data_IF_202885155548
#
_entry.id   IF_202885155548
#
_cell.length_a   1.000
_cell.length_b   1.000
_cell.length_c   1.000
_cell.angle_alpha   90.00
_cell.angle_beta   90.00
_cell.angle_gamma   90.00
#
_symmetry.space_group_name_H-M   'P 1'
#
loop_
_entity.id
_entity.type
_entity.pdbx_description
1 polymer ?
#
# COMPACT_ATOMS: atom_id res chain seq x y z
N UNK A 1 17.44 -15.20 1.09
CA UNK A 1 17.33 -15.98 -0.49
C UNK A 1 15.85 -14.75 -1.01
N UNK A 2 16.31 -14.93 -2.41
CA UNK A 2 15.16 -13.97 -3.12
C UNK A 2 14.40 -14.79 -4.21
N UNK A 3 13.18 -14.96 -4.05
CA UNK A 3 12.43 -15.15 -5.38
C UNK A 3 12.07 -14.49 -6.39
N UNK A 4 12.20 -15.21 -7.63
CA UNK A 4 11.90 -14.29 -8.75
C UNK A 4 10.88 -15.15 -9.60
N UNK A 5 9.79 -14.52 -10.16
CA UNK A 5 8.68 -14.63 -11.46
C UNK A 5 9.02 -13.71 -12.42
N UNK A 6 9.27 -14.25 -14.03
CA UNK A 6 9.83 -13.97 -14.99
C UNK A 6 8.57 -14.37 -16.10
N UNK A 7 7.48 -13.49 -16.48
CA UNK A 7 6.60 -13.62 -17.21
C UNK A 7 7.21 -12.27 -18.77
N UNK A 8 7.46 -13.65 -19.79
CA UNK A 8 7.38 -12.88 -21.50
C UNK A 8 6.78 -12.99 -22.09
N UNK A 9 5.56 -12.05 -21.74
CA UNK A 9 4.13 -12.13 -22.84
C UNK A 9 4.19 -10.43 -23.25
N UNK A 10 4.34 -10.46 -24.80
CA UNK A 10 4.19 -9.29 -25.19
C UNK A 10 3.01 -8.38 -25.22
N UNK A 11 2.20 -9.37 -25.20
CA UNK A 11 0.03 -8.91 -24.93
C UNK A 11 0.02 -7.64 -23.47
N UNK A 12 0.70 -8.32 -22.18
CA UNK A 12 0.80 -8.66 -21.06
C UNK A 12 1.66 -7.22 -21.02
N UNK A 13 2.62 -6.54 -21.78
CA UNK A 13 3.67 -5.33 -21.82
C UNK A 13 2.74 -4.66 -22.57
N UNK A 14 2.58 -4.79 -23.58
CA UNK A 14 1.16 -3.60 -24.46
C UNK A 14 0.12 -3.11 -23.50
N UNK A 15 -0.84 -3.70 -22.62
CA UNK A 15 -1.31 -3.87 -22.28
C UNK A 15 -1.28 -2.84 -20.90
N UNK A 16 0.40 -2.99 -20.20
CA UNK A 16 0.66 -2.50 -19.08
C UNK A 16 0.94 -1.14 -19.74
N UNK A 17 1.84 -0.67 -21.00
CA UNK A 17 2.27 0.23 -21.57
C UNK A 17 0.66 1.27 -21.94
N UNK A 18 -0.42 0.77 -22.17
CA UNK A 18 -1.33 0.98 -22.70
C UNK A 18 -2.45 2.05 -21.15
N UNK A 19 -1.94 0.98 -20.41
CA UNK A 19 -2.57 1.77 -19.05
C UNK A 19 -1.67 2.49 -18.21
N UNK A 20 -0.72 3.29 -18.95
CA UNK A 20 0.16 4.02 -18.36
C UNK A 20 1.30 3.88 -17.68
N UNK A 21 2.01 2.21 -17.48
CA UNK A 21 3.02 1.69 -17.49
C UNK A 21 4.43 2.70 -17.59
N UNK A 22 5.13 2.94 -17.10
CA UNK A 22 6.58 2.75 -17.90
C UNK A 22 7.77 2.12 -17.80
N UNK A 23 8.83 1.87 -18.62
CA UNK A 23 9.81 1.51 -17.69
C UNK A 23 10.95 2.08 -17.30
N UNK A 24 11.81 1.61 -15.92
CA UNK A 24 12.42 1.89 -14.82
C UNK A 24 11.26 2.70 -14.04
N UNK A 25 10.35 2.19 -13.70
CA UNK A 25 8.99 2.42 -12.89
C UNK A 25 9.23 3.19 -11.91
N UNK A 26 10.58 3.04 -11.21
CA UNK A 26 10.89 3.84 -9.35
C UNK A 26 10.92 5.07 -9.58
N UNK A 27 11.44 5.98 -10.99
CA UNK A 27 11.75 7.45 -10.87
C UNK A 27 10.34 8.20 -12.04
N UNK A 28 10.09 7.18 -12.72
CA UNK A 28 8.79 7.78 -13.55
C UNK A 28 7.57 7.74 -13.50
N UNK A 29 7.24 7.12 -12.17
CA UNK A 29 6.11 6.14 -11.58
C UNK A 29 4.97 7.45 -11.66
N UNK A 30 3.45 7.44 -12.26
CA UNK A 30 2.95 7.93 -12.32
C UNK A 30 1.40 7.26 -11.68
N UNK A 31 0.75 8.21 -10.99
CA UNK A 31 -0.34 7.36 -10.37
C UNK A 31 -1.28 7.54 -11.84
N UNK A 32 -1.98 6.04 -11.96
CA UNK A 32 -2.91 5.73 -13.40
C UNK A 32 -4.17 6.41 -12.94
N UNK A 33 -5.06 6.80 -14.29
CA UNK A 33 -6.50 7.03 -14.15
C UNK A 33 -6.72 6.02 -13.68
N UNK A 34 -7.44 5.41 -12.66
CA UNK A 34 -7.70 4.31 -12.40
C UNK A 34 -9.20 3.78 -11.48
N UNK A 35 -10.36 3.70 -12.50
CA UNK A 35 -12.21 4.10 -12.09
C UNK A 35 -12.09 3.59 -10.70
N UNK A 36 -12.93 4.49 -10.13
CA UNK A 36 -13.27 4.33 -7.97
C UNK A 36 -13.64 3.03 -8.19
N UNK A 37 -14.25 2.08 -8.87
CA UNK A 37 -14.60 1.40 -8.68
C UNK A 37 -13.86 0.03 -8.37
N UNK A 38 -12.48 0.23 -8.67
CA UNK A 38 -11.20 -0.46 -8.97
C UNK A 38 -9.88 -0.29 -8.12
N UNK A 39 -10.22 0.90 -7.68
CA UNK A 39 -9.00 1.66 -6.71
C UNK A 39 -8.68 1.13 -5.61
N UNK A 40 -9.45 0.52 -4.66
CA UNK A 40 -9.54 -0.43 -3.63
C UNK A 40 -8.58 -1.86 -3.89
N UNK A 41 -8.35 -2.45 -5.60
CA UNK A 41 -7.72 -3.60 -5.85
C UNK A 41 -6.35 -3.15 -6.25
N UNK A 42 -6.49 -1.80 -7.12
CA UNK A 42 -5.68 -1.41 -7.22
C UNK A 42 -4.30 -0.64 -6.00
N UNK A 43 -5.01 -0.28 -4.91
CA UNK A 43 -4.39 0.15 -3.56
C UNK A 43 -3.79 -1.71 -3.09
N UNK A 44 -4.96 -2.38 -2.94
CA UNK A 44 -4.56 -3.84 -2.58
C UNK A 44 -3.36 -4.32 -2.91
N UNK A 45 -3.20 -4.64 -4.18
CA UNK A 45 -2.04 -4.73 -5.26
C UNK A 45 -0.83 -4.02 -5.32
N UNK A 46 -0.80 -2.86 -5.45
CA UNK A 46 0.18 -2.27 -4.59
C UNK A 46 1.37 -2.28 -3.30
N UNK A 47 0.11 -2.17 -2.52
CA UNK A 47 -0.10 -2.56 -0.27
C UNK A 47 1.00 -4.11 -0.67
N UNK A 48 0.59 -5.19 -1.19
CA UNK A 48 1.24 -6.27 -1.32
C UNK A 48 2.35 -6.78 -2.05
N UNK A 49 2.69 -5.88 -3.17
CA UNK A 49 3.83 -5.99 -3.47
C UNK A 49 4.80 -4.80 -3.03
N UNK A 50 4.75 -3.79 -2.15
CA UNK A 50 5.64 -2.64 -1.95
C UNK A 50 5.02 -1.99 -0.40
N UNK A 51 4.30 -2.48 0.10
CA UNK A 51 3.32 -1.98 1.09
C UNK A 51 4.07 -2.51 2.24
N UNK A 52 3.66 -2.39 3.84
CA UNK A 52 4.16 -3.13 4.74
C UNK A 52 3.09 -3.03 5.78
N UNK A 53 3.13 -3.92 6.81
CA UNK A 53 2.59 -3.87 8.07
C UNK A 53 2.94 -4.52 9.05
N UNK A 54 2.88 -3.69 10.37
CA UNK A 54 3.86 -4.23 11.65
C UNK A 54 3.12 -3.53 12.78
N UNK A 55 2.90 -4.53 13.68
CA UNK A 55 2.58 -4.36 15.32
C UNK A 55 3.20 -4.33 16.34
N UNK A 56 3.54 -3.03 17.15
CA UNK A 56 4.59 -2.76 17.80
C UNK A 56 3.79 -1.90 18.80
N UNK A 57 4.58 -2.20 20.61
CA UNK A 57 3.91 -1.76 21.82
C UNK A 57 4.78 -0.94 21.87
N UNK A 58 3.78 0.48 22.66
CA UNK A 58 4.62 1.74 22.28
C UNK A 58 4.36 2.36 23.96
N UNK A 59 5.90 2.63 24.08
CA UNK A 59 6.57 2.66 25.57
C UNK A 59 5.93 3.91 26.27
N UNK A 60 5.07 5.29 25.45
CA UNK A 60 4.52 5.81 25.93
C UNK A 60 2.60 5.51 26.32
N UNK A 61 2.87 4.32 25.68
CA UNK A 61 1.42 4.17 25.83
C UNK A 61 0.88 3.01 26.44
N UNK A 62 2.23 2.52 28.06
CA UNK A 62 1.41 1.67 28.65
C UNK A 62 2.31 0.45 28.18
N UNK A 63 2.97 0.21 27.13
CA UNK A 63 3.05 -1.20 26.16
C UNK A 63 2.01 -1.02 25.41
N UNK A 64 0.52 -0.80 25.30
CA UNK A 64 -0.35 -0.76 24.47
C UNK A 64 0.08 -0.85 22.99
N UNK A 65 -0.75 -2.14 22.52
CA UNK A 65 -0.28 -2.66 20.98
C UNK A 65 -0.64 -1.46 20.49
N UNK A 66 0.04 -1.12 19.08
CA UNK A 66 -0.04 -0.32 17.79
C UNK A 66 -0.28 -0.36 16.64
N UNK A 67 -1.09 -0.48 16.11
CA UNK A 67 -0.49 -0.86 14.33
C UNK A 67 -0.14 0.06 13.56
N UNK A 68 1.03 -0.40 12.12
CA UNK A 68 1.36 0.67 11.76
C UNK A 68 1.38 0.08 9.95
N UNK A 69 0.88 0.94 9.34
CA UNK A 69 0.65 0.13 8.17
C UNK A 69 1.09 1.22 7.08
N UNK A 70 2.08 0.98 5.91
CA UNK A 70 2.64 1.70 4.87
C UNK A 70 2.88 1.46 3.66
N UNK A 71 3.13 2.92 2.86
CA UNK A 71 3.74 2.22 1.50
C UNK A 71 5.17 2.57 1.31
N UNK A 72 6.19 2.41 0.46
CA UNK A 72 7.75 2.27 -0.19
C UNK A 72 7.55 3.00 -1.19
N UNK A 73 8.09 3.37 -2.00
CA UNK A 73 8.49 4.89 -3.35
C UNK A 73 9.48 5.25 -3.46
N UNK A 74 9.78 4.94 -4.83
CA UNK A 74 11.73 6.14 -5.01
C UNK A 74 10.19 7.35 -5.42
N UNK A 75 9.60 7.18 -5.88
CA UNK A 75 8.90 8.82 -6.09
C UNK A 75 8.01 9.28 -4.91
N UNK A 76 8.10 10.60 -4.80
CA UNK A 76 7.45 11.52 -3.58
C UNK A 76 5.85 11.75 -4.23
N UNK A 77 6.19 12.40 -5.29
CA UNK A 77 4.69 12.88 -6.10
C UNK A 77 3.53 11.65 -6.19
N UNK A 78 4.24 10.33 -6.06
CA UNK A 78 3.39 8.89 -6.71
C UNK A 78 2.66 8.96 -5.33
N UNK A 79 3.48 8.84 -3.98
CA UNK A 79 2.82 8.41 -2.85
C UNK A 79 2.02 9.47 -2.43
N UNK A 80 2.26 11.22 -2.81
CA UNK A 80 1.40 11.83 -2.46
C UNK A 80 -0.03 11.75 -2.70
N UNK A 81 -0.10 11.88 -4.28
CA UNK A 81 -1.34 11.12 -4.92
C UNK A 81 -2.00 9.82 -4.48
N UNK A 82 -1.75 9.02 -4.31
CA UNK A 82 -2.40 7.86 -3.63
C UNK A 82 -2.23 8.26 -2.45
N UNK A 83 -1.78 9.04 -1.40
CA UNK A 83 -2.37 9.27 -0.05
C UNK A 83 -3.64 10.17 -0.19
N UNK A 84 -3.70 11.34 -1.33
CA UNK A 84 -5.07 12.14 -1.96
C UNK A 84 -6.09 11.79 -2.18
N UNK A 85 -6.02 10.33 -3.00
CA UNK A 85 -6.92 9.60 -3.69
C UNK A 85 -7.44 8.61 -2.25
N UNK A 86 -6.53 7.83 -1.37
CA UNK A 86 -7.09 6.69 0.05
C UNK A 86 -7.92 8.83 0.92
N UNK A 87 -7.45 9.66 1.25
CA UNK A 87 -8.37 10.52 2.11
C UNK A 87 -9.60 10.71 1.06
N UNK A 88 -9.71 10.41 0.02
CA UNK A 88 -11.32 10.82 -0.83
C UNK A 88 -11.74 9.18 -0.77
N UNK A 89 -11.08 8.31 -0.69
CA UNK A 89 -12.37 6.87 -0.91
C UNK A 89 -11.89 6.17 0.43
N UNK A 90 -11.07 5.76 1.25
CA UNK A 90 -10.85 4.98 2.12
C UNK A 90 -10.93 5.33 3.34
N UNK A 91 -11.67 6.13 3.83
CA UNK A 91 -11.64 7.03 5.02
C UNK A 91 -10.37 7.46 6.06
N UNK A 92 -8.80 7.61 4.88
CA UNK A 92 -7.78 7.97 5.77
C UNK A 92 -7.95 9.31 6.17
N UNK A 93 -7.68 9.67 7.42
CA UNK A 93 -7.35 11.19 7.89
C UNK A 93 -6.02 11.59 8.09
N UNK A 94 -5.12 10.95 8.56
CA UNK A 94 -3.74 10.75 8.54
C UNK A 94 -3.33 10.05 8.08
N UNK A 95 -1.76 10.94 8.12
CA UNK A 95 -0.39 9.79 7.07
C UNK A 95 0.96 10.44 7.36
N UNK A 96 1.86 9.99 7.31
CA UNK A 96 3.14 10.67 7.55
C UNK A 96 3.68 10.31 6.30
N UNK A 97 4.21 11.28 5.14
CA UNK A 97 5.17 11.14 4.22
C UNK A 97 6.35 11.89 4.79
N UNK A 98 7.45 11.23 4.87
CA UNK A 98 8.98 11.57 4.90
C UNK A 98 9.89 10.57 4.12
N UNK A 99 10.73 11.12 3.36
CA UNK A 99 11.79 10.33 2.44
C UNK A 99 12.57 9.73 3.99
N UNK A 100 13.52 9.16 3.22
CA UNK A 100 14.05 8.23 4.40
C UNK A 100 15.77 7.86 3.61
N UNK A 101 16.71 8.27 4.12
CA UNK A 101 18.32 8.43 3.44
C UNK A 101 18.16 8.61 2.25
N UNK A 102 17.45 9.97 1.77
CA UNK A 102 17.87 10.45 0.50
C UNK A 102 17.35 9.59 -0.43
N UNK A 103 16.97 8.49 -0.83
CA UNK A 103 16.67 7.36 -1.35
C UNK A 103 15.73 6.84 -2.00
N UNK A 104 14.32 6.78 -0.71
CA UNK A 104 12.99 6.31 -1.18
C UNK A 104 12.38 7.35 -0.16
N UNK A 105 10.74 7.28 -0.41
CA UNK A 105 9.64 7.74 0.70
C UNK A 105 9.07 6.72 0.92
N UNK A 106 8.24 7.13 2.42
CA UNK A 106 7.34 6.26 3.04
C UNK A 106 6.42 6.98 3.24
N UNK A 107 5.28 6.26 3.08
CA UNK A 107 3.49 6.87 3.63
C UNK A 107 3.21 5.84 4.15
N UNK A 108 3.26 6.32 6.16
CA UNK A 108 2.66 5.59 6.57
C UNK A 108 1.56 6.37 7.88
N UNK A 109 0.90 5.21 8.28
CA UNK A 109 -0.37 5.61 8.63
C UNK A 109 -0.86 5.00 9.81
N UNK A 110 -1.41 5.69 11.04
CA UNK A 110 -1.53 5.18 12.12
C UNK A 110 -2.54 4.40 12.34
N UNK A 111 -3.16 3.33 13.68
CA UNK A 111 -3.49 2.70 13.85
C UNK A 111 -4.80 2.72 13.34
N UNK A 112 -5.60 3.74 13.22
CA UNK A 112 -6.74 3.83 12.93
C UNK A 112 -6.77 4.09 11.18
N UNK A 113 -5.87 5.17 10.81
CA UNK A 113 -5.95 5.03 9.67
C UNK A 113 -5.93 3.60 8.71
N UNK A 114 -4.66 2.86 9.31
CA UNK A 114 -4.33 1.47 9.09
C UNK A 114 -5.43 0.71 8.69
N UNK A 115 -6.63 0.87 9.54
CA UNK A 115 -7.34 -0.04 10.42
C UNK A 115 -8.34 0.12 9.00
N UNK A 116 -8.67 1.57 8.64
CA UNK A 116 -9.80 2.16 7.39
C UNK A 116 -8.76 1.11 6.18
N UNK A 117 -7.46 1.80 6.18
CA UNK A 117 -6.90 1.17 4.63
C UNK A 117 -7.48 -0.68 4.61
N UNK A 118 -6.53 -1.33 5.91
CA UNK A 118 -7.35 -2.88 5.80
C UNK A 118 -8.93 -3.16 5.18
N UNK A 119 -10.04 -2.27 5.60
CA UNK A 119 -11.35 -2.35 5.15
C UNK A 119 -11.07 -2.03 4.01
N UNK A 120 -10.80 -1.19 3.29
CA UNK A 120 -10.72 -0.41 2.31
C UNK A 120 -10.06 -1.11 0.93
N UNK A 121 -8.94 -2.13 1.32
CA UNK A 121 -8.35 -3.26 0.48
C UNK A 121 -9.06 -4.42 0.46
N UNK A 122 -9.39 -5.01 1.81
CA UNK A 122 -9.92 -6.53 1.89
C UNK A 122 -11.32 -6.89 2.46
N UNK A 123 -11.85 -5.94 2.73
CA UNK A 123 -13.71 -5.74 2.61
C UNK A 123 -14.09 -5.99 1.24
N UNK A 124 -14.44 -7.50 0.72
CA UNK A 124 -14.67 -7.83 -0.38
C UNK A 124 -13.70 -8.10 -1.31
N UNK A 125 -12.61 -8.70 -0.78
CA UNK A 125 -11.23 -8.99 -1.78
C UNK A 125 -11.17 -10.30 -2.72
N UNK A 126 -12.26 -11.05 -2.27
CA UNK A 126 -12.32 -12.72 -2.86
C UNK A 126 -10.64 -13.18 -2.21
N UNK A 127 -9.91 -13.74 -3.38
CA UNK A 127 -9.34 -14.63 -3.03
C UNK A 127 -7.55 -14.28 -3.71
N UNK A 128 -7.50 -13.05 -4.65
CA UNK A 128 -6.74 -12.26 -4.44
C UNK A 128 -5.76 -10.68 -3.22
N UNK A 129 -5.34 -11.73 -2.59
CA UNK A 129 -4.28 -11.37 -1.76
C UNK A 129 -3.16 -11.64 -1.28
N UNK A 130 -2.21 -11.37 -0.75
CA UNK A 130 -0.87 -11.87 0.40
C UNK A 130 -1.48 -12.32 1.47
N UNK A 131 -2.08 -13.49 1.94
CA UNK A 131 -2.19 -14.06 3.36
C UNK A 131 -1.05 -13.30 4.29
N UNK A 132 0.45 -13.53 4.16
CA UNK A 132 0.59 -12.92 4.94
C UNK A 132 0.78 -11.57 5.76
N UNK A 133 0.48 -10.69 4.81
CA UNK A 133 -0.03 -9.20 5.12
C UNK A 133 -1.33 -9.19 5.44
N UNK A 134 -2.05 -9.71 5.29
CA UNK A 134 -3.47 -9.56 5.44
C UNK A 134 -3.74 -10.22 7.28
N UNK A 135 -3.08 -11.27 7.62
CA UNK A 135 -2.97 -11.88 8.64
C UNK A 135 -2.32 -11.18 9.69
N UNK A 136 -1.69 -9.85 9.66
CA UNK A 136 -0.56 -9.03 10.83
C UNK A 136 -2.16 -8.25 10.89
N UNK A 137 -2.70 -7.52 10.11
CA UNK A 137 -4.12 -6.78 10.43
C UNK A 137 -5.04 -7.90 11.38
N UNK A 138 -5.18 -8.64 10.99
CA UNK A 138 -6.17 -9.47 11.43
C UNK A 138 -5.86 -10.01 13.04
N UNK A 139 -4.41 -10.41 13.14
CA UNK A 139 -4.03 -10.58 14.56
C UNK A 139 -4.18 -9.37 15.05
N UNK A 140 -3.98 -8.10 14.79
CA UNK A 140 -4.40 -6.65 15.45
C UNK A 140 -5.34 -6.87 16.16
N UNK A 141 -6.13 -6.79 15.27
CA UNK A 141 -7.72 -6.61 15.02
C UNK A 141 -8.64 -7.41 16.09
N UNK A 142 -7.96 -9.18 16.29
CA UNK A 142 -8.55 -9.64 16.76
C UNK A 142 -7.98 -9.40 18.49
N UNK A 143 -7.02 -8.99 19.01
CA UNK A 143 -6.29 -8.59 20.10
C UNK A 143 -6.90 -6.90 20.78
N UNK A 144 -7.85 -6.30 19.78
CA UNK A 144 -7.73 -4.75 19.78
C UNK A 144 -9.66 -5.11 20.94
#
# INVERSE_FOLDING_TARGET
MAYRLQIGSKKIFEDLIALGMTSRKSNTLKLLIIPKKHFNHFVRGYFDGDGNVYIHKRKDRKGKLSLLAGFTCGSEVFLEKVFSELKKTANIKKGSLYCKNNTYYCLYFSTNDSVSLYNFMYNQCGDLFLLRKKERFEKYLKNR
#
